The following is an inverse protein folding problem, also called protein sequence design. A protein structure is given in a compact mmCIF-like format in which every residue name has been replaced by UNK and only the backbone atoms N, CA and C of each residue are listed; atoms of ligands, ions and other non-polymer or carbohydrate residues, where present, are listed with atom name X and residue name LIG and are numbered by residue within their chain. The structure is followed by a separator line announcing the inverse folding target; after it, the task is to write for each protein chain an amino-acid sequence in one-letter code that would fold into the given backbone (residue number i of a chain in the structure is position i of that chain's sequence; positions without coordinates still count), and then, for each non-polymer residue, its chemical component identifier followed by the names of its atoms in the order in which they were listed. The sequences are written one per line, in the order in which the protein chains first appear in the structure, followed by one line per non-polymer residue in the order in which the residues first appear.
data_IF_822283423975
#
_entry.id   IF_822283423975
#
_cell.length_a   1.000
_cell.length_b   1.000
_cell.length_c   1.000
_cell.angle_alpha   90.00
_cell.angle_beta   90.00
_cell.angle_gamma   90.00
#
_symmetry.space_group_name_H-M   'P 1'
#
loop_
_entity.id
_entity.type
_entity.pdbx_description
1 polymer ?
#
# COMPACT_ATOMS: atom_id res chain seq x y z
N UNK A 1 -6.81 11.90 15.71
CA UNK A 1 -5.35 10.98 15.05
C UNK A 1 -4.39 10.41 15.74
N UNK A 2 -3.36 9.91 16.08
CA UNK A 2 -2.25 9.57 16.62
C UNK A 2 -1.63 9.26 15.77
N UNK A 3 -0.26 9.69 15.52
CA UNK A 3 0.92 9.20 14.71
C UNK A 3 2.14 8.82 15.42
N UNK A 4 2.03 8.03 14.77
CA UNK A 4 3.51 6.99 15.46
C UNK A 4 4.95 7.44 14.22
N UNK A 5 6.08 6.99 15.12
CA UNK A 5 7.30 7.02 14.66
C UNK A 5 8.56 6.14 14.40
N UNK A 6 8.59 5.86 13.63
CA UNK A 6 9.96 4.79 13.73
C UNK A 6 11.27 4.40 14.41
N UNK A 7 11.55 6.03 15.23
CA UNK A 7 12.43 6.65 15.41
C UNK A 7 13.25 5.51 16.59
N UNK A 8 12.81 4.95 17.44
CA UNK A 8 13.35 3.88 18.47
C UNK A 8 13.12 2.22 17.87
N UNK A 9 12.66 2.15 16.40
CA UNK A 9 12.60 0.66 15.80
C UNK A 9 12.10 0.51 16.22
N UNK A 10 11.58 -1.23 16.62
CA UNK A 10 10.37 -1.84 16.79
C UNK A 10 9.80 -2.32 18.25
N UNK A 11 10.82 -1.88 18.88
CA UNK A 11 10.66 -1.53 20.13
C UNK A 11 10.22 -0.28 20.69
N UNK A 12 10.67 0.73 19.94
CA UNK A 12 10.59 2.03 20.49
C UNK A 12 9.00 2.07 20.10
N UNK A 13 8.32 1.62 19.09
CA UNK A 13 7.19 1.71 18.21
C UNK A 13 6.37 0.45 19.23
N UNK A 14 6.65 -0.06 19.80
CA UNK A 14 5.79 -1.47 20.59
C UNK A 14 5.71 -0.55 22.04
N UNK A 15 6.47 0.33 22.36
CA UNK A 15 6.13 1.49 23.39
C UNK A 15 4.85 2.56 23.58
N UNK A 16 5.26 2.96 22.26
CA UNK A 16 4.35 4.02 21.65
C UNK A 16 2.85 3.25 21.36
N UNK A 17 2.70 1.80 21.03
CA UNK A 17 1.71 1.25 20.75
C UNK A 17 1.15 1.26 22.14
N UNK A 18 1.48 0.41 23.18
CA UNK A 18 1.74 0.40 24.45
C UNK A 18 0.82 1.66 25.17
N UNK A 19 1.49 2.84 24.85
CA UNK A 19 1.09 4.11 26.09
C UNK A 19 -0.38 4.20 25.00
N UNK A 20 -0.39 4.12 23.99
CA UNK A 20 -1.83 4.66 23.29
C UNK A 20 -2.53 3.83 23.68
N UNK A 21 -2.71 2.38 23.29
CA UNK A 21 -3.45 1.32 24.28
C UNK A 21 -4.39 1.82 25.65
N UNK A 22 -3.34 2.03 26.45
CA UNK A 22 -3.72 2.24 27.62
C UNK A 22 -4.29 3.64 28.13
N UNK A 23 -4.06 4.53 26.84
CA UNK A 23 -4.61 6.19 27.42
C UNK A 23 -5.88 5.91 26.50
N UNK A 24 -6.73 4.61 25.62
CA UNK A 24 -7.46 4.59 25.39
C UNK A 24 -8.39 2.99 25.96
N UNK A 25 -7.95 2.58 27.02
CA UNK A 25 -8.34 1.54 27.88
C UNK A 25 -8.35 0.32 26.25
N UNK A 26 -7.62 0.19 25.52
CA UNK A 26 -8.08 -0.82 24.25
C UNK A 26 -7.61 -2.38 24.93
N UNK A 27 -7.72 -3.37 23.92
CA UNK A 27 -7.81 -4.82 24.86
C UNK A 27 -7.35 -5.12 23.75
N UNK A 28 -7.48 -4.57 22.49
CA UNK A 28 -6.72 -5.55 21.34
C UNK A 28 -6.05 -4.19 20.23
N UNK A 29 -5.54 -4.84 19.32
CA UNK A 29 -5.08 -4.15 18.40
C UNK A 29 -5.47 -4.94 16.83
N UNK A 30 -5.86 -4.00 16.10
CA UNK A 30 -5.77 -4.69 14.62
C UNK A 30 -5.19 -3.77 13.73
N UNK A 31 -3.78 -4.45 13.41
CA UNK A 31 -3.35 -3.95 12.10
C UNK A 31 -3.72 -4.02 10.64
N UNK A 32 -4.04 -3.01 9.93
CA UNK A 32 -4.94 -2.63 8.58
C UNK A 32 -3.36 -2.27 7.79
N UNK A 33 -3.67 -3.16 6.71
CA UNK A 33 -2.54 -3.29 5.72
C UNK A 33 -3.61 -3.70 4.24
N UNK A 34 -3.38 -2.73 2.91
CA UNK A 34 -3.78 -2.54 1.54
C UNK A 34 -3.07 -2.55 0.80
N UNK A 35 -2.77 -3.98 0.57
CA UNK A 35 -1.89 -4.63 -0.57
C UNK A 35 -1.67 -6.30 0.22
N UNK A 36 -1.36 -5.54 1.17
CA UNK A 36 -0.66 -7.54 1.71
C UNK A 36 0.78 -7.49 1.77
N UNK A 37 2.04 -6.88 1.55
CA UNK A 37 3.01 -6.71 1.18
C UNK A 37 3.48 -6.69 2.93
N UNK A 38 2.52 -6.76 3.69
CA UNK A 38 3.21 -6.77 5.20
C UNK A 38 3.23 -8.26 5.50
N UNK A 39 2.76 -9.12 4.61
CA UNK A 39 3.03 -10.61 4.57
C UNK A 39 4.17 -11.12 4.34
N UNK A 40 4.89 -10.64 2.91
CA UNK A 40 5.92 -10.51 2.48
C UNK A 40 7.27 -11.28 3.24
N UNK A 41 7.78 -11.91 2.29
CA UNK A 41 9.06 -13.04 2.95
C UNK A 41 10.16 -11.98 2.93
N UNK A 42 10.23 -11.08 1.84
CA UNK A 42 11.30 -10.46 1.38
C UNK A 42 12.16 -11.02 0.50
N UNK A 43 11.80 -12.12 -0.47
CA UNK A 43 12.65 -12.80 -1.67
C UNK A 43 12.14 -12.57 -2.96
N UNK A 44 10.66 -11.73 -2.41
CA UNK A 44 9.47 -11.28 -3.98
C UNK A 44 10.16 -10.38 -4.58
N UNK A 45 10.64 -10.50 -5.85
CA UNK A 45 11.02 -9.65 -6.75
C UNK A 45 10.35 -8.14 -7.19
N UNK A 46 9.18 -8.28 -6.76
CA UNK A 46 8.37 -7.07 -6.72
C UNK A 46 8.28 -6.14 -6.04
N UNK A 47 8.82 -6.57 -4.73
CA UNK A 47 8.56 -6.18 -3.44
C UNK A 47 9.57 -4.50 -3.15
N UNK A 48 9.10 -3.45 -2.76
CA UNK A 48 9.44 -2.24 -2.80
C UNK A 48 9.32 -1.43 -1.28
N UNK A 49 8.65 -2.10 -0.64
CA UNK A 49 7.96 -1.00 0.89
C UNK A 49 8.27 -1.55 2.16
N UNK A 50 9.05 -2.75 2.41
CA UNK A 50 8.57 -3.47 3.29
C UNK A 50 8.79 -3.32 4.71
N UNK A 51 9.38 -2.02 4.80
CA UNK A 51 10.21 -1.79 6.32
C UNK A 51 8.99 -0.88 7.19
N UNK A 52 8.21 -0.46 6.96
CA UNK A 52 7.35 0.16 7.54
C UNK A 52 6.29 -0.83 8.15
N UNK A 53 6.09 -1.72 7.29
CA UNK A 53 5.01 -2.61 7.52
C UNK A 53 5.33 -3.93 8.53
N UNK A 54 6.87 -3.92 8.10
CA UNK A 54 7.25 -5.48 9.36
C UNK A 54 7.49 -4.87 10.38
N UNK A 55 7.95 -3.50 10.45
CA UNK A 55 7.91 -2.66 11.73
C UNK A 55 7.00 -2.47 12.18
N UNK A 56 6.02 -2.37 11.76
CA UNK A 56 4.61 -1.90 12.50
C UNK A 56 4.19 -3.54 12.82
N UNK A 57 4.17 -4.50 12.16
CA UNK A 57 3.61 -5.59 13.10
C UNK A 57 4.45 -6.21 13.87
N UNK A 58 6.08 -6.46 14.04
CA UNK A 58 6.93 -6.78 15.04
C UNK A 58 6.51 -6.08 16.22
N UNK A 59 6.05 -4.80 16.24
CA UNK A 59 6.19 -3.70 17.16
C UNK A 59 4.58 -4.11 17.87
N UNK A 60 3.08 -4.01 16.63
CA UNK A 60 2.29 -4.85 17.17
C UNK A 60 2.11 -6.25 18.08
N UNK A 61 2.93 -7.24 17.39
CA UNK A 61 3.23 -8.48 18.19
C UNK A 61 3.89 -8.52 19.88
N UNK A 62 5.01 -7.24 19.68
CA UNK A 62 5.67 -6.86 21.18
C UNK A 62 4.68 -5.97 22.00
N UNK A 63 3.47 -5.43 21.56
CA UNK A 63 2.47 -4.55 22.32
C UNK A 63 2.25 -5.05 23.81
N UNK A 64 2.03 -6.53 23.66
CA UNK A 64 1.66 -7.36 24.49
C UNK A 64 -0.29 -7.42 24.60
N UNK A 65 -0.37 -6.87 23.80
CA UNK A 65 -2.10 -7.07 23.42
C UNK A 65 -2.54 -7.98 22.51
N UNK A 66 -3.76 -8.91 22.40
CA UNK A 66 -3.93 -9.55 20.93
C UNK A 66 -4.13 -9.24 19.88
N UNK A 67 -3.58 -9.20 18.78
CA UNK A 67 -3.21 -8.76 17.58
C UNK A 67 -4.12 -9.24 16.59
N UNK A 68 -4.52 -8.65 15.38
CA UNK A 68 -5.24 -8.96 14.55
C UNK A 68 -4.61 -8.55 13.34
N UNK A 69 -4.53 -9.15 11.84
CA UNK A 69 -3.92 -8.61 10.86
C UNK A 69 -5.03 -8.33 10.30
N UNK A 70 -5.50 -7.33 9.31
CA UNK A 70 -6.92 -6.97 8.63
C UNK A 70 -6.32 -6.68 7.01
N UNK A 71 -6.16 -8.01 6.49
CA UNK A 71 -5.72 -7.02 4.91
C UNK A 71 -6.68 -6.80 3.83
N UNK A 72 -6.62 -5.78 3.56
CA UNK A 72 -7.74 -5.73 2.47
C UNK A 72 -7.20 -4.85 0.73
N UNK A 73 -7.90 -6.03 0.04
CA UNK A 73 -7.20 -5.90 -1.18
C UNK A 73 -5.75 -6.88 -1.61
N UNK A 74 -5.66 -8.09 -1.75
CA UNK A 74 -4.54 -8.98 -1.69
C UNK A 74 -4.16 -8.63 -3.24
N UNK A 75 -2.63 -7.28 -2.97
CA UNK A 75 -2.09 -7.22 -4.75
C UNK A 75 -2.17 -5.95 -4.84
N UNK A 76 -3.47 -5.03 -4.51
CA UNK A 76 -3.66 -3.78 -4.64
C UNK A 76 -2.29 -2.83 -4.97
N UNK A 77 -1.65 -2.61 -4.08
CA UNK A 77 -0.12 -2.20 -3.77
C UNK A 77 1.09 -2.14 -5.37
N UNK A 78 0.97 -3.41 -5.87
CA UNK A 78 1.64 -3.81 -7.05
C UNK A 78 3.22 -4.66 -6.47
N UNK A 79 3.01 -4.88 -5.05
CA UNK A 79 4.31 -5.17 -4.50
C UNK A 79 4.53 -6.75 -4.84
N UNK A 80 2.90 -7.25 -4.20
CA UNK A 80 2.84 -8.66 -4.52
C UNK A 80 1.50 -9.21 -5.41
N UNK A 81 1.44 -10.22 -5.97
CA UNK A 81 0.39 -10.55 -6.95
C UNK A 81 -1.12 -10.92 -5.82
N UNK A 82 -1.54 -10.68 -6.10
CA UNK A 82 -3.10 -11.08 -5.47
C UNK A 82 -3.22 -12.76 -5.15
N UNK A 83 -2.55 -13.93 -5.73
CA UNK A 83 -2.47 -15.03 -5.65
C UNK A 83 -1.55 -15.41 -4.62
N UNK A 84 0.04 -14.69 -4.98
CA UNK A 84 0.82 -14.89 -3.74
C UNK A 84 0.20 -13.92 -2.25
N UNK A 85 -0.26 -12.93 -2.38
CA UNK A 85 -0.95 -12.60 -1.02
C UNK A 85 -1.68 -13.86 -0.29
N UNK A 86 -2.84 -13.81 -1.01
CA UNK A 86 -4.23 -15.06 -0.69
C UNK A 86 -3.51 -16.04 -0.59
N UNK A 87 -2.53 -16.85 -1.17
CA UNK A 87 -1.72 -18.19 -0.94
C UNK A 87 -1.17 -18.19 0.09
N UNK A 88 -0.64 -17.01 0.75
CA UNK A 88 0.35 -16.47 2.39
C UNK A 88 -1.11 -16.68 3.01
N UNK A 89 -1.84 -16.24 3.13
CA UNK A 89 -3.17 -15.51 3.68
C UNK A 89 -3.99 -17.19 4.56
N UNK A 90 -4.17 -17.58 3.33
CA UNK A 90 -4.23 -19.06 3.54
C UNK A 90 -3.54 -20.37 4.31
N UNK A 91 -2.13 -20.24 3.82
CA UNK A 91 -1.16 -20.94 4.76
C UNK A 91 -1.49 -20.48 6.26
N UNK A 92 -1.83 -19.16 6.47
CA UNK A 92 -1.40 -18.79 8.09
C UNK A 92 -3.06 -18.70 8.28
N UNK A 93 -4.60 -19.25 7.77
CA UNK A 93 -5.40 -19.22 8.33
C UNK A 93 -6.02 -18.12 8.40
N UNK A 94 -6.37 -17.36 7.52
CA UNK A 94 -6.76 -16.07 6.97
C UNK A 94 -7.79 -16.59 6.43
N UNK A 95 -8.85 -15.61 6.75
CA UNK A 95 -10.15 -15.72 6.74
C UNK A 95 -11.00 -15.01 5.77
N UNK A 96 -11.73 -14.77 4.47
CA UNK A 96 -12.32 -13.73 4.26
C UNK A 96 -13.12 -13.66 4.51
N UNK A 97 -13.50 -12.08 5.16
CA UNK A 97 -14.83 -11.90 5.68
C UNK A 97 -15.95 -10.72 5.25
N UNK A 98 -15.37 -10.66 3.86
CA UNK A 98 -16.57 -9.73 3.01
C UNK A 98 -15.12 -9.20 1.88
N UNK A 99 -16.08 -7.84 1.50
CA UNK A 99 -15.23 -6.97 0.83
C UNK A 99 -16.02 -5.16 1.16
N UNK A 100 -15.04 -4.50 1.13
CA UNK A 100 -15.70 -2.92 0.95
C UNK A 100 -16.68 -3.00 -0.17
N UNK A 101 -17.59 -2.14 0.13
CA UNK A 101 -19.13 -1.76 -0.71
C UNK A 101 -18.61 -0.29 -1.29
N UNK A 102 -20.11 0.21 -2.15
CA UNK A 102 -20.23 0.82 -2.75
C UNK A 102 -20.18 1.68 -1.84
N UNK A 103 -20.76 1.69 -0.91
CA UNK A 103 -21.14 2.11 0.21
C UNK A 103 -20.38 2.78 1.42
N UNK A 104 -19.28 1.94 1.86
CA UNK A 104 -18.01 2.04 2.40
C UNK A 104 -17.18 2.84 1.91
N UNK A 105 -17.40 2.94 0.93
CA UNK A 105 -16.71 3.89 -0.36
C UNK A 105 -17.14 5.38 -0.41
N UNK A 106 -18.62 5.40 -0.32
CA UNK A 106 -19.66 6.80 -0.34
C UNK A 106 -18.97 7.45 1.14
N UNK A 107 -19.32 6.56 2.10
CA UNK A 107 -19.07 7.43 3.54
C UNK A 107 -17.42 7.91 3.74
N UNK A 108 -16.53 7.22 2.93
CA UNK A 108 -14.97 7.75 3.05
C UNK A 108 -14.80 8.67 1.85
N UNK A 109 -15.39 9.08 1.31
CA UNK A 109 -15.08 9.87 -0.06
C UNK A 109 -14.11 11.29 0.03
N UNK A 110 -15.02 12.32 1.77
CA UNK A 110 -13.74 12.82 1.90
C UNK A 110 -12.58 12.74 2.24
N UNK A 111 -12.55 11.94 2.74
CA UNK A 111 -10.70 11.32 3.38
C UNK A 111 -10.24 11.05 2.13
N UNK A 112 -11.00 9.95 1.36
CA UNK A 112 -9.84 9.40 -0.16
C UNK A 112 -9.44 10.57 -0.81
N UNK A 113 -10.78 11.78 -0.74
CA UNK A 113 -10.69 13.09 -1.94
C UNK A 113 -9.24 13.50 -1.37
N UNK A 114 -9.25 13.70 0.09
CA UNK A 114 -8.40 14.56 0.46
C UNK A 114 -6.73 13.63 0.84
N UNK A 115 -6.87 12.14 0.84
CA UNK A 115 -5.63 11.72 0.82
C UNK A 115 -5.60 10.37 0.03
N UNK A 116 -5.89 10.42 -1.52
CA UNK A 116 -5.80 9.42 -2.62
C UNK A 116 -4.86 8.53 -2.85
N UNK A 117 -4.24 7.68 -1.63
CA UNK A 117 -3.21 6.56 -1.62
C UNK A 117 -3.57 5.34 -2.82
N UNK A 118 -2.84 4.98 -3.62
CA UNK A 118 -2.71 4.62 -4.69
C UNK A 118 -3.54 3.00 -4.43
N UNK A 119 -2.82 2.49 -3.49
CA UNK A 119 -3.42 1.46 -3.15
C UNK A 119 -4.76 1.13 -2.29
N UNK A 120 -5.29 2.45 -1.88
CA UNK A 120 -6.81 2.32 -1.34
C UNK A 120 -7.70 2.93 -2.67
N UNK A 121 -6.96 3.58 -3.48
CA UNK A 121 -7.98 3.93 -4.66
C UNK A 121 -8.19 3.24 -5.55
N UNK A 122 -7.28 1.79 -5.64
CA UNK A 122 -7.78 0.46 -6.62
C UNK A 122 -8.44 -0.26 -5.41
N UNK A 123 -8.60 -0.39 -4.84
CA UNK A 123 -9.22 -1.22 -3.64
C UNK A 123 -10.82 -0.70 -3.72
N UNK A 124 -10.53 0.64 -3.67
CA UNK A 124 -12.34 1.43 -3.96
C UNK A 124 -12.84 1.51 -5.55
N UNK A 125 -12.04 1.70 -6.17
CA UNK A 125 -12.39 1.41 -7.70
C UNK A 125 -12.96 0.04 -7.94
N UNK A 126 -12.43 -0.93 -6.86
CA UNK A 126 -13.13 -2.29 -7.14
C UNK A 126 -14.36 -2.48 -6.89
N UNK A 127 -14.67 -1.82 -5.46
CA UNK A 127 -15.46 -1.95 -4.90
C UNK A 127 -16.78 -0.86 -5.58
N UNK A 128 -16.49 0.19 -6.37
CA UNK A 128 -17.73 0.63 -7.12
C UNK A 128 -17.76 0.29 -8.38
N UNK A 129 -16.93 -0.95 -8.80
CA UNK A 129 -17.32 -2.14 -9.76
C UNK A 129 -16.10 -1.78 -11.12
N UNK A 130 -15.08 -0.75 -10.62
CA UNK A 130 -14.03 -0.80 -11.87
C UNK A 130 -13.56 -1.65 -12.24
N UNK A 131 -13.38 -2.15 -13.78
CA UNK A 131 -12.17 -3.19 -13.97
C UNK A 131 -11.35 -2.83 -14.96
N UNK A 132 -10.26 -3.78 -14.98
CA UNK A 132 -9.16 -3.02 -16.28
C UNK A 132 -7.76 -3.47 -15.27
N UNK A 133 -7.05 -2.49 -15.69
CA UNK A 133 -5.74 -2.55 -14.98
C UNK A 133 -5.05 -1.02 -14.49
N UNK A 134 -4.00 -1.01 -13.39
CA UNK A 134 -4.01 0.77 -12.71
C UNK A 134 -2.52 0.80 -12.86
N UNK A 135 -1.91 2.00 -13.94
CA UNK A 135 -0.89 2.41 -13.79
C UNK A 135 -0.55 3.22 -12.50
N UNK A 136 0.50 2.84 -11.81
CA UNK A 136 0.97 3.06 -10.36
C UNK A 136 2.54 3.61 -10.16
N UNK A 137 2.82 4.78 -9.23
CA UNK A 137 4.10 5.45 -9.30
C UNK A 137 4.83 4.59 -9.48
N UNK A 138 5.05 3.56 -8.76
CA UNK A 138 6.24 2.48 -8.46
C UNK A 138 6.33 1.08 -9.03
N UNK A 139 4.64 0.81 -9.51
CA UNK A 139 4.27 -0.20 -10.54
C UNK A 139 5.48 -0.74 -11.55
N UNK A 140 6.28 -1.84 -11.34
CA UNK A 140 6.82 -2.12 -12.54
C UNK A 140 5.63 -2.89 -13.54
N UNK A 141 4.64 -3.07 -13.41
CA UNK A 141 3.86 -3.26 -14.50
C UNK A 141 2.17 -2.75 -13.62
N UNK A 142 1.09 -2.72 -14.62
CA UNK A 142 -0.40 -2.43 -14.31
C UNK A 142 -0.75 -3.61 -13.43
N UNK A 143 -1.25 -3.06 -12.18
CA UNK A 143 -1.90 -3.62 -11.20
C UNK A 143 -3.21 -3.71 -11.66
N UNK A 144 -4.05 -5.09 -11.19
CA UNK A 144 -4.87 -5.52 -11.77
C UNK A 144 -6.09 -5.33 -11.32
N UNK A 145 -7.48 -4.81 -11.64
CA UNK A 145 -8.91 -4.37 -10.60
C UNK A 145 -9.55 -5.55 -11.26
N UNK A 146 -9.72 -6.35 -9.66
CA UNK A 146 -10.32 -7.27 -9.77
C UNK A 146 -11.85 -7.36 -8.31
N UNK A 147 -12.63 -8.36 -8.63
CA UNK A 147 -13.53 -8.24 -7.23
C UNK A 147 -12.56 -8.49 -6.53
N UNK A 148 -11.55 -8.99 -6.34
CA UNK A 148 -10.77 -9.73 -4.94
C UNK A 148 -9.87 -8.58 -4.47
N UNK A 149 -9.63 -7.16 -5.41
CA UNK A 149 -9.38 -5.94 -5.20
C UNK A 149 -9.78 -5.34 -4.38
N UNK A 150 -11.27 -5.74 -3.84
CA UNK A 150 -12.07 -4.80 -2.53
C UNK A 150 -12.18 -5.94 -1.73
N UNK A 151 -11.08 -7.12 -1.83
CA UNK A 151 -11.87 -8.29 -0.51
C UNK A 151 -11.53 -7.81 0.71
N UNK A 152 -11.61 -8.63 2.05
CA UNK A 152 -11.13 -7.90 3.22
C UNK A 152 -10.96 -9.61 3.50
N UNK A 153 -9.56 -9.30 4.09
CA UNK A 153 -8.99 -10.94 4.83
C UNK A 153 -8.65 -10.59 6.54
N UNK A 154 -8.97 -11.12 7.07
CA UNK A 154 -8.52 -11.65 8.55
C UNK A 154 -7.75 -12.62 8.98
N UNK A 155 -6.82 -12.25 9.84
CA UNK A 155 -6.52 -13.28 10.73
C UNK A 155 -5.71 -13.00 12.30
N UNK A 156 -6.57 -13.82 13.37
CA UNK A 156 -5.89 -13.62 14.37
C UNK A 156 -3.79 -13.52 13.98
N UNK A 157 -3.18 -12.41 14.75
CA UNK A 157 -1.71 -12.70 14.24
C UNK A 157 -1.13 -13.91 14.49
N UNK A 158 -0.90 -14.92 13.87
CA UNK A 158 0.00 -16.33 14.03
C UNK A 158 1.46 -15.69 14.91
N UNK A 159 1.95 -17.09 15.22
CA UNK A 159 3.41 -16.59 15.64
C UNK A 159 4.31 -16.01 14.51
N UNK A 160 5.10 -15.12 15.35
CA UNK A 160 6.28 -13.89 14.74
C UNK A 160 6.92 -14.52 13.80
N UNK A 161 7.15 -16.10 13.59
CA UNK A 161 8.11 -16.51 12.77
C UNK A 161 7.44 -17.07 11.69
N UNK A 162 6.19 -16.74 11.77
CA UNK A 162 5.41 -16.87 10.03
C UNK A 162 5.48 -15.67 9.44
N UNK A 163 6.29 -14.36 10.19
CA UNK A 163 6.12 -13.33 9.33
C UNK A 163 8.17 -13.18 9.21
N UNK A 164 8.66 -13.61 8.41
CA UNK A 164 10.33 -13.22 8.60
C UNK A 164 10.81 -11.70 8.65
N UNK A 165 10.34 -11.01 7.69
CA UNK A 165 10.71 -9.70 7.73
C UNK A 165 10.36 -8.93 9.39
N UNK A 166 9.13 -9.03 9.81
CA UNK A 166 8.81 -8.05 10.88
C UNK A 166 9.92 -9.24 12.27
N UNK A 167 9.68 -10.93 12.07
CA UNK A 167 10.90 -11.57 12.61
C UNK A 167 12.61 -10.99 13.01
N UNK A 168 12.79 -10.89 11.85
CA UNK A 168 14.18 -9.90 11.97
C UNK A 168 14.29 -8.65 12.50
N UNK A 169 13.08 -8.01 12.60
CA UNK A 169 13.16 -6.26 13.32
C UNK A 169 12.64 -6.63 14.56
N UNK A 170 12.09 -7.50 15.98
CA UNK A 170 11.54 -7.58 16.44
C UNK A 170 13.34 -6.74 17.70
N UNK A 171 14.12 -7.00 17.47
CA UNK A 171 15.18 -6.22 18.47
C UNK A 171 15.51 -5.02 18.37
N UNK A 172 14.53 -4.35 17.19
CA UNK A 172 15.58 -2.99 17.11
C UNK A 172 15.19 -2.11 17.77
N UNK A 173 16.04 -1.30 18.25
CA UNK A 173 16.18 -0.02 18.69
C UNK A 173 15.53 1.18 18.20
N UNK A 174 16.57 1.58 17.32
CA UNK A 174 16.34 2.31 15.84
C UNK A 174 15.80 2.42 14.79
N UNK A 175 15.18 3.32 13.98
CA UNK A 175 15.24 2.90 12.55
C UNK A 175 16.59 2.52 11.73
N UNK A 176 17.38 3.05 11.81
CA UNK A 176 18.51 2.94 11.47
C UNK A 176 19.26 1.25 11.38
N UNK A 177 18.82 0.84 13.02
CA UNK A 177 18.88 -0.61 13.35
C UNK A 177 18.19 -1.56 12.11
N UNK A 178 17.15 -1.42 12.15
CA UNK A 178 15.84 -2.01 11.44
C UNK A 178 16.81 -2.03 10.41
N UNK A 179 16.54 -0.41 9.33
CA UNK A 179 16.93 -0.45 7.93
C UNK A 179 18.20 -1.32 7.68
N UNK A 180 19.56 -1.26 8.58
CA UNK A 180 20.99 -2.12 8.40
C UNK A 180 20.21 -3.93 8.33
N UNK A 181 19.51 -4.36 9.12
CA UNK A 181 19.14 -5.50 8.62
C UNK A 181 18.11 -5.94 7.55
N UNK A 182 16.89 -4.56 7.57
CA UNK A 182 16.43 -4.98 5.74
C UNK A 182 17.37 -5.23 4.67
N UNK A 183 18.16 -4.18 4.85
CA UNK A 183 19.51 -4.07 3.84
C UNK A 183 20.02 -5.76 3.03
N UNK A 184 19.67 -6.79 4.23
CA UNK A 184 20.91 -7.88 4.03
C UNK A 184 19.54 -9.13 3.77
N UNK A 185 18.32 -8.89 3.78
CA UNK A 185 17.17 -9.78 3.68
C UNK A 185 16.13 -9.21 2.99
N UNK A 186 16.39 -7.89 2.24
CA UNK A 186 15.39 -7.70 1.29
C UNK A 186 15.15 -6.22 0.59
N UNK A 187 14.65 -5.65 0.17
CA UNK A 187 14.86 -4.41 -0.33
C UNK A 187 15.36 -3.18 0.50
N UNK A 188 16.09 -2.34 0.18
CA UNK A 188 16.04 -0.65 1.13
C UNK A 188 14.48 0.35 0.78
N UNK A 189 14.24 0.32 1.03
CA UNK A 189 13.04 1.68 0.83
C UNK A 189 13.63 3.13 1.10
N UNK A 190 14.43 3.06 2.55
CA UNK A 190 15.07 4.74 2.63
C UNK A 190 15.71 4.68 1.65
N UNK A 191 16.56 4.01 1.40
CA UNK A 191 17.38 4.27 -0.06
C UNK A 191 17.06 5.46 -1.03
N UNK A 192 15.57 4.53 -1.54
CA UNK A 192 14.69 4.89 -2.08
C UNK A 192 14.09 6.68 -2.24
N UNK A 193 13.89 6.69 -0.66
CA UNK A 193 13.11 8.01 0.14
C UNK A 193 14.25 9.24 -0.01
N UNK A 194 14.93 8.95 0.35
CA UNK A 194 16.48 9.30 0.35
C UNK A 194 16.99 9.98 -1.12
N UNK A 195 16.89 8.86 -2.28
CA UNK A 195 17.24 9.50 -3.14
C UNK A 195 16.62 10.33 -3.74
N UNK A 196 15.06 10.27 -3.66
CA UNK A 196 13.95 10.89 -3.92
C UNK A 196 14.07 12.53 -3.06
N UNK A 197 14.30 12.44 -2.06
CA UNK A 197 14.11 14.20 -1.13
C UNK A 197 15.27 14.89 -1.61
N UNK A 198 16.71 14.07 -1.62
CA UNK A 198 18.01 14.85 -2.40
C UNK A 198 17.43 15.18 -3.90
N UNK A 199 16.84 15.06 -4.40
CA UNK A 199 16.25 15.18 -6.55
C UNK A 199 17.43 14.13 -6.97
N UNK A 200 17.90 12.93 -6.39
CA UNK A 200 18.65 11.87 -7.10
C UNK A 200 17.40 10.93 -7.73
N UNK A 201 16.08 10.82 -7.43
CA UNK A 201 15.74 9.89 -8.11
C UNK A 201 15.57 10.32 -9.79
N UNK A 202 15.92 9.32 -10.52
CA UNK A 202 15.70 9.26 -11.87
C UNK A 202 14.20 9.82 -12.34
N UNK A 203 13.67 11.05 -11.75
CA UNK A 203 12.47 11.73 -12.75
C UNK A 203 12.68 10.81 -14.57
N UNK A 204 11.60 10.13 -14.50
CA UNK A 204 11.48 9.69 -15.93
C UNK A 204 10.96 11.16 -16.29
N UNK A 205 11.61 11.55 -17.60
CA UNK A 205 11.45 12.61 -18.27
C UNK A 205 10.63 13.29 -18.57
N UNK A 206 9.96 14.75 -17.80
CA UNK A 206 8.62 14.71 -17.94
C UNK A 206 7.90 14.56 -19.34
N UNK A 207 6.44 13.82 -19.76
CA UNK A 207 5.96 13.31 -20.15
C UNK A 207 4.65 15.02 -20.71
N UNK A 208 4.29 14.97 -21.99
CA UNK A 208 2.96 15.45 -21.91
C UNK A 208 1.74 14.09 -21.41
N UNK A 209 0.88 14.81 -21.14
CA UNK A 209 -0.60 14.01 -20.47
C UNK A 209 -0.61 13.27 -21.78
N UNK A 210 -0.79 13.27 -22.85
CA UNK A 210 -0.99 12.02 -24.26
C UNK A 210 -0.10 11.31 -24.14
N UNK A 211 1.11 11.46 -24.04
CA UNK A 211 2.18 10.44 -23.87
C UNK A 211 2.11 9.49 -22.52
N UNK A 212 2.30 9.83 -21.68
CA UNK A 212 1.76 9.24 -20.59
C UNK A 212 0.84 8.11 -20.86
N UNK A 213 -0.28 8.77 -21.12
CA UNK A 213 -1.43 7.87 -21.55
C UNK A 213 -1.45 6.99 -22.40
N UNK A 214 -0.72 7.29 -23.18
CA UNK A 214 -0.49 6.42 -24.63
C UNK A 214 0.53 5.45 -24.19
N UNK A 215 1.70 5.50 -23.33
CA UNK A 215 2.78 4.58 -22.81
C UNK A 215 1.96 3.44 -21.61
N UNK A 216 1.14 4.11 -20.96
CA UNK A 216 0.19 3.44 -19.84
C UNK A 216 -0.93 1.99 -20.87
N UNK A 217 -0.75 2.46 -21.99
CA UNK A 217 -2.42 1.82 -22.24
C UNK A 217 -1.24 1.12 -23.14
N UNK A 218 0.16 0.94 -23.65
CA UNK A 218 0.65 0.17 -24.32
C UNK A 218 1.34 -1.53 -23.68
N UNK A 219 1.26 -0.74 -22.31
CA UNK A 219 1.66 -1.66 -20.88
C UNK A 219 0.27 -2.45 -20.45
N UNK A 220 -0.55 -2.14 -21.35
CA UNK A 220 -2.38 -3.01 -20.35
C UNK A 220 -2.74 -2.15 -19.78
N UNK A 221 -2.37 -0.59 -19.05
CA UNK A 221 -2.81 -0.64 -18.17
C UNK A 221 -4.65 0.78 -18.84
N UNK A 222 -5.55 0.32 -18.31
CA UNK A 222 -6.47 0.84 -18.55
C UNK A 222 -6.98 2.20 -17.78
N UNK A 223 -6.40 2.42 -16.35
CA UNK A 223 -6.30 3.45 -15.63
C UNK A 223 -4.98 3.92 -15.05
N UNK A 224 -4.95 4.86 -14.85
CA UNK A 224 -3.44 5.75 -14.04
C UNK A 224 -4.22 6.70 -12.99
N UNK A 225 -3.65 6.30 -11.90
CA UNK A 225 -3.58 7.24 -10.32
C UNK A 225 -2.88 8.22 -10.65
N UNK A 226 -3.93 9.45 -9.96
CA UNK A 226 -3.43 10.94 -9.97
C UNK A 226 -1.44 11.25 -9.30
N UNK A 227 -1.41 10.33 -8.53
CA UNK A 227 -0.20 10.12 -7.91
C UNK A 227 0.99 10.27 -9.26
N UNK A 228 0.85 9.27 -9.62
CA UNK A 228 1.23 8.48 -10.98
C UNK A 228 1.34 9.65 -12.23
N UNK A 229 0.24 9.96 -12.35
CA UNK A 229 0.07 11.25 -13.44
C UNK A 229 0.50 12.56 -13.44
N UNK A 230 0.68 12.89 -11.84
CA UNK A 230 1.36 14.16 -11.73
C UNK A 230 2.84 14.18 -11.52
N UNK A 231 3.49 13.00 -11.13
CA UNK A 231 4.33 12.85 -11.26
C UNK A 231 5.22 11.90 -12.49
N UNK A 232 4.43 12.08 -13.58
CA UNK A 232 5.13 11.41 -14.92
C UNK A 232 5.00 13.12 -15.77
N UNK A 233 4.22 14.10 -15.25
CA UNK A 233 3.49 15.35 -16.19
C UNK A 233 4.03 16.44 -15.40
N UNK A 234 4.30 17.64 -15.90
CA UNK A 234 4.36 19.12 -15.65
C UNK A 234 3.33 19.91 -15.56
N UNK A 235 2.46 19.58 -16.15
CA UNK A 235 1.50 20.22 -16.33
C UNK A 235 0.01 20.12 -15.39
N UNK A 236 -0.84 20.98 -15.12
CA UNK A 236 -1.82 21.50 -14.26
C UNK A 236 -2.96 20.55 -15.26
N UNK A 237 -3.60 19.46 -14.13
CA UNK A 237 -4.53 18.89 -14.91
C UNK A 237 -5.92 19.17 -14.96
N UNK A 238 -6.13 19.99 -14.63
CA UNK A 238 -7.74 20.45 -14.77
C UNK A 238 -8.33 20.48 -16.06
N UNK A 239 -7.62 20.53 -17.21
CA UNK A 239 -8.40 20.71 -18.47
C UNK A 239 -9.33 18.91 -19.01
N UNK A 240 -8.36 17.60 -17.95
CA UNK A 240 -8.86 16.47 -18.24
C UNK A 240 -9.81 15.74 -17.18
N UNK A 241 -11.06 17.03 -16.39
CA UNK A 241 -11.67 16.63 -15.12
C UNK A 241 -12.51 15.36 -15.21
N UNK A 242 -12.77 15.80 -16.50
CA UNK A 242 -14.10 14.19 -17.31
C UNK A 242 -13.46 13.41 -17.34
N UNK A 243 -12.07 13.22 -17.35
CA UNK A 243 -11.36 11.70 -17.40
C UNK A 243 -11.32 11.09 -16.22
N UNK A 244 -11.54 11.87 -15.02
CA UNK A 244 -11.36 11.44 -13.54
C UNK A 244 -12.75 10.64 -13.13
N UNK A 245 -12.45 9.46 -12.71
CA UNK A 245 -13.75 8.19 -11.77
C UNK A 245 -13.36 8.64 -10.68
N UNK A 246 -14.77 8.90 -10.66
CA UNK A 246 -15.46 9.07 -9.17
C UNK A 246 -14.80 9.73 -7.73
N UNK A 247 -14.05 10.95 -8.43
CA UNK A 247 -13.32 11.26 -7.32
C UNK A 247 -12.50 10.67 -6.45
N UNK A 248 -11.83 9.19 -6.52
CA UNK A 248 -10.77 8.30 -6.34
C UNK A 248 -9.60 8.75 -6.52
N UNK A 249 -9.60 9.48 -7.73
CA UNK A 249 -7.98 9.59 -7.74
C UNK A 249 -7.77 8.73 -8.77
N UNK A 250 -8.47 8.20 -9.69
CA UNK A 250 -8.16 7.51 -10.68
C UNK A 250 -8.76 8.30 -11.67
N UNK A 251 -7.85 7.93 -12.94
CA UNK A 251 -8.19 8.61 -14.36
C UNK A 251 -7.97 7.24 -15.47
N UNK A 252 -9.16 7.49 -16.03
CA UNK A 252 -9.54 6.69 -17.57
C UNK A 252 -8.18 7.48 -18.65
N UNK A 253 -7.13 6.02 -18.68
CA UNK A 253 -6.38 6.29 -19.54
C UNK A 253 -6.58 6.91 -21.70
N UNK A 254 -7.78 6.14 -21.89
CA UNK A 254 -8.96 6.19 -22.98
C UNK A 254 -9.48 7.52 -22.90
N UNK A 255 -10.09 8.42 -22.07
CA UNK A 255 -10.69 9.37 -22.20
C UNK A 255 -9.60 10.32 -22.39
N UNK A 256 -8.35 10.17 -21.67
CA UNK A 256 -6.69 11.34 -22.16
C UNK A 256 -6.81 11.37 -23.14
N UNK A 257 -6.31 10.02 -23.91
CA UNK A 257 -6.27 9.86 -25.38
C UNK A 257 -7.48 10.89 -26.45
N UNK A 258 -8.32 10.80 -25.94
CA UNK A 258 -9.31 11.40 -26.26
C UNK A 258 -9.44 12.61 -26.33
N UNK A 259 -9.27 13.22 -25.26
CA UNK A 259 -9.27 14.81 -25.23
C UNK A 259 -10.49 15.20 -24.32
N UNK A 260 -10.49 14.39 -23.55
CA UNK A 260 -11.81 14.38 -22.71
C UNK A 260 -11.52 15.05 -21.44
#
# INVERSE_FOLDING_TARGET
MFVHDFAGGAVGLADQLRSLAQALDARSLTVVDVGGDIVARGDESRLLSPLADSLTLAASMQAGLPVRLAILGPGVDGELTAGEVTQILARLRGERIGAVTPSDVEDLSDVLAWHPTEATTVAAAAAMGHRGSVDMRRGLDPVPVTDDSSSVWIMDAPAIEEFPLAASLMQTHSLQAAEQIMRNIAVDELDYERRRAAGQSPLRPPMSLSAIARTSLELGASFITTRRLLEATTADCPQFEAARVDGLGLWSLRAIVNGA
#
